data_IF_779454133871
#
_entry.id   IF_779454133871
#
_cell.length_a   1.000
_cell.length_b   1.000
_cell.length_c   1.000
_cell.angle_alpha   90.00
_cell.angle_beta   90.00
_cell.angle_gamma   90.00
#
_symmetry.space_group_name_H-M   'P 1'
#
loop_
_entity.id
_entity.type
_entity.pdbx_description
1 polymer ?
#
# COMPACT_ATOMS: atom_id res chain seq x y z
N UNK A 1 -28.03 8.33 -8.53
CA UNK A 1 -27.73 7.04 -8.19
C UNK A 1 -27.13 6.57 -7.03
N UNK A 2 -27.30 5.92 -6.59
CA UNK A 2 -27.08 5.32 -5.16
C UNK A 2 -25.85 4.49 -5.45
N UNK A 3 -24.95 5.26 -5.07
CA UNK A 3 -23.29 4.77 -4.33
C UNK A 3 -23.43 3.99 -3.60
N UNK A 4 -23.23 3.10 -3.47
CA UNK A 4 -22.52 2.02 -1.83
C UNK A 4 -21.55 1.86 -1.84
N UNK A 5 -20.77 2.80 -1.21
CA UNK A 5 -19.54 2.50 -0.58
C UNK A 5 -19.18 0.97 -0.55
N UNK A 6 -17.95 0.61 -1.52
CA UNK A 6 -17.27 -1.17 -1.66
C UNK A 6 -16.27 -0.79 -0.04
N UNK A 7 -17.39 -1.30 0.85
CA UNK A 7 -16.49 -1.86 2.07
C UNK A 7 -15.53 -2.40 1.88
N UNK A 8 -14.07 -2.44 2.52
CA UNK A 8 -13.07 -3.54 2.33
C UNK A 8 -13.75 -4.45 3.24
N UNK A 9 -13.17 -5.72 2.50
CA UNK A 9 -13.36 -6.54 3.11
C UNK A 9 -12.41 -7.24 4.04
N UNK A 10 -13.27 -7.78 5.13
CA UNK A 10 -12.67 -8.05 6.10
C UNK A 10 -11.74 -9.33 6.20
N UNK A 11 -10.82 -9.67 6.87
CA UNK A 11 -9.86 -10.47 6.67
C UNK A 11 -10.08 -12.15 6.25
N UNK A 12 -11.30 -12.51 6.95
CA UNK A 12 -11.88 -13.52 6.27
C UNK A 12 -12.44 -13.81 4.84
N UNK A 13 -13.55 -12.25 4.58
CA UNK A 13 -13.79 -12.38 3.10
C UNK A 13 -12.70 -12.23 1.97
N UNK A 14 -11.19 -11.71 2.61
CA UNK A 14 -10.00 -11.78 1.55
C UNK A 14 -9.14 -13.06 1.19
N UNK A 15 -9.44 -13.98 1.98
CA UNK A 15 -9.26 -15.64 2.63
C UNK A 15 -10.16 -16.34 1.10
N UNK A 16 -11.64 -15.92 1.66
CA UNK A 16 -12.72 -16.54 0.45
C UNK A 16 -12.01 -15.85 -0.71
N UNK A 17 -11.93 -15.10 -1.18
CA UNK A 17 -11.72 -14.30 -2.41
C UNK A 17 -10.31 -15.09 -3.12
N UNK A 18 -9.63 -15.09 -2.05
CA UNK A 18 -7.90 -15.92 -2.68
C UNK A 18 -8.65 -16.81 -2.84
N UNK A 19 -9.00 -17.96 -1.83
CA UNK A 19 -9.49 -19.50 -2.01
C UNK A 19 -10.30 -19.71 -3.61
N UNK A 20 -10.86 -18.52 -3.80
CA UNK A 20 -12.08 -18.77 -4.78
C UNK A 20 -11.64 -18.41 -6.22
N UNK A 21 -10.25 -17.93 -6.24
CA UNK A 21 -9.56 -17.51 -7.70
C UNK A 21 -8.79 -18.35 -7.90
N UNK A 22 -7.96 -19.23 -6.71
CA UNK A 22 -7.14 -20.18 -6.42
C UNK A 22 -7.80 -21.97 -6.76
N UNK A 23 -8.93 -21.97 -6.77
CA UNK A 23 -9.36 -23.31 -6.61
C UNK A 23 -9.16 -23.80 -5.00
N UNK A 24 -9.12 -23.39 -4.05
CA UNK A 24 -8.43 -23.94 -2.74
C UNK A 24 -9.16 -24.13 -1.71
N UNK A 25 -9.38 -24.71 -0.84
CA UNK A 25 -10.19 -25.07 0.27
C UNK A 25 -10.20 -23.44 1.29
N UNK A 26 -8.66 -23.68 1.31
CA UNK A 26 -8.14 -22.31 2.17
C UNK A 26 -6.51 -21.86 1.92
N UNK A 27 -6.27 -20.98 2.15
CA UNK A 27 -4.86 -20.10 1.83
C UNK A 27 -3.83 -20.17 3.39
N UNK A 28 -2.90 -20.05 3.25
CA UNK A 28 -2.19 -20.55 4.54
C UNK A 28 -1.96 -18.98 5.19
N UNK A 29 -2.10 -19.48 6.48
CA UNK A 29 -2.76 -18.12 7.56
C UNK A 29 -1.57 -16.69 7.40
N UNK A 30 -0.43 -16.90 7.12
CA UNK A 30 0.95 -16.56 6.92
C UNK A 30 0.70 -15.30 5.78
N UNK A 31 0.14 -15.76 4.59
CA UNK A 31 -0.23 -15.37 3.26
C UNK A 31 -0.91 -14.58 3.50
N UNK A 32 -2.65 -15.33 4.21
CA UNK A 32 -3.64 -14.15 4.49
C UNK A 32 -3.04 -12.93 5.22
N UNK A 33 -2.64 -13.33 6.12
CA UNK A 33 -2.34 -11.50 7.02
C UNK A 33 -1.50 -10.86 6.30
N UNK A 34 -0.36 -11.66 5.33
CA UNK A 34 0.15 -10.67 4.18
C UNK A 34 -0.82 -10.07 3.39
N UNK A 35 -1.29 -11.06 2.51
CA UNK A 35 -2.23 -10.41 1.68
C UNK A 35 -3.24 -9.41 2.04
N UNK A 36 -3.53 -9.41 3.30
CA UNK A 36 -4.78 -8.35 4.07
C UNK A 36 -4.34 -7.20 4.62
N UNK A 37 -3.07 -7.51 5.09
CA UNK A 37 -1.96 -5.80 5.17
C UNK A 37 -1.91 -5.54 4.17
N UNK A 38 -1.14 -5.61 2.66
CA UNK A 38 -0.70 -5.34 1.81
C UNK A 38 -1.85 -4.51 0.63
N UNK A 39 -3.34 -5.21 0.91
CA UNK A 39 -4.69 -4.79 0.12
C UNK A 39 -4.98 -4.06 0.67
N UNK A 40 -5.26 -3.91 2.24
CA UNK A 40 -6.39 -3.53 2.91
C UNK A 40 -7.62 -4.04 2.76
N UNK A 41 -8.03 -4.97 2.53
CA UNK A 41 -8.72 -5.93 1.82
C UNK A 41 -9.66 -5.04 0.82
N UNK A 42 -9.23 -4.55 -0.29
CA UNK A 42 -9.41 -3.99 -1.02
C UNK A 42 -10.07 -5.00 -2.28
N UNK A 43 -10.96 -5.39 -2.63
CA UNK A 43 -11.26 -6.44 -3.55
C UNK A 43 -10.93 -6.27 -4.79
N UNK A 44 -10.09 -6.02 -5.54
CA UNK A 44 -9.33 -5.15 -6.88
C UNK A 44 -8.07 -5.36 -6.86
N UNK A 45 -7.78 -5.06 -5.22
CA UNK A 45 -6.86 -5.56 -4.82
C UNK A 45 -5.93 -6.48 -4.36
N UNK A 46 -6.83 -7.50 -3.46
CA UNK A 46 -6.69 -8.83 -3.46
C UNK A 46 -6.70 -9.38 -4.44
N UNK A 47 -7.23 -9.24 -5.66
CA UNK A 47 -7.57 -10.15 -6.85
C UNK A 47 -6.08 -9.66 -7.49
N UNK A 48 -5.44 -9.01 -8.11
CA UNK A 48 -4.28 -8.12 -7.93
C UNK A 48 -2.61 -8.70 -7.75
N UNK A 49 -2.97 -9.02 -6.53
CA UNK A 49 -1.86 -9.63 -5.53
C UNK A 49 -1.66 -10.61 -5.91
N UNK A 50 -2.90 -12.04 -6.01
CA UNK A 50 -3.15 -12.79 -6.58
C UNK A 50 -2.50 -13.02 -7.89
N UNK A 51 -3.07 -12.18 -8.76
CA UNK A 51 -2.41 -12.53 -10.00
C UNK A 51 -0.86 -12.32 -10.45
N UNK A 52 -0.73 -11.26 -9.61
CA UNK A 52 0.96 -11.02 -9.55
C UNK A 52 2.00 -12.14 -8.40
N UNK A 53 1.59 -12.62 -7.85
CA UNK A 53 2.03 -13.96 -7.04
C UNK A 53 1.94 -15.41 -7.90
N UNK A 54 0.86 -15.19 -8.60
CA UNK A 54 0.74 -16.28 -9.70
C UNK A 54 1.76 -15.90 -10.89
N UNK A 55 1.87 -15.04 -11.55
CA UNK A 55 2.50 -14.60 -12.78
C UNK A 55 4.18 -14.63 -12.60
N UNK A 56 4.42 -14.69 -10.92
CA UNK A 56 5.43 -14.71 -10.66
C UNK A 56 6.25 -15.97 -9.98
N UNK A 57 5.46 -17.11 -10.18
CA UNK A 57 5.46 -18.37 -9.95
C UNK A 57 5.59 -18.59 -8.25
N UNK A 58 5.13 -17.34 -7.27
CA UNK A 58 5.50 -17.79 -5.85
C UNK A 58 4.31 -18.62 -5.52
N UNK A 59 3.05 -18.29 -6.11
CA UNK A 59 1.99 -18.91 -5.69
C UNK A 59 1.94 -20.21 -6.97
N UNK A 60 2.01 -21.32 -7.37
CA UNK A 60 2.23 -22.43 -8.10
C UNK A 60 1.91 -23.80 -7.59
N UNK A 61 1.07 -24.28 -8.45
CA UNK A 61 0.49 -25.80 -8.11
C UNK A 61 1.87 -26.40 -7.98
N UNK A 62 2.00 -27.84 -7.61
CA UNK A 62 2.77 -28.69 -7.20
C UNK A 62 2.37 -29.78 -8.59
N UNK A 63 2.89 -30.81 -8.13
CA UNK A 63 2.28 -32.14 -8.96
C UNK A 63 1.14 -32.90 -8.62
N UNK A 64 0.77 -32.73 -7.73
CA UNK A 64 0.28 -32.98 -7.05
C UNK A 64 -1.41 -32.50 -6.69
N UNK A 65 -1.13 -31.15 -7.82
CA UNK A 65 -1.94 -30.17 -7.85
C UNK A 65 -2.76 -29.29 -6.20
N UNK A 66 -1.62 -29.43 -5.58
CA UNK A 66 -1.75 -28.76 -4.38
C UNK A 66 -1.04 -27.17 -4.44
N UNK A 67 -1.42 -26.20 -4.06
CA UNK A 67 -0.79 -24.70 -4.20
C UNK A 67 0.32 -24.50 -3.15
N UNK A 68 1.38 -24.20 -3.65
CA UNK A 68 2.37 -23.99 -2.94
C UNK A 68 3.00 -22.45 -2.44
N UNK A 69 3.18 -21.77 -1.68
CA UNK A 69 3.04 -20.44 -1.90
C UNK A 69 4.96 -20.18 -1.39
N UNK A 70 5.28 -19.40 -2.03
CA UNK A 70 7.31 -18.83 -2.10
C UNK A 70 6.62 -17.45 -1.07
N UNK A 71 7.99 -17.17 -0.99
CA UNK A 71 8.62 -15.73 -0.56
C UNK A 71 7.57 -14.76 -1.50
N UNK A 72 6.59 -13.90 -0.79
CA UNK A 72 6.28 -12.70 -1.15
C UNK A 72 7.40 -11.47 -1.57
N UNK A 73 6.88 -11.34 -3.05
CA UNK A 73 7.68 -10.14 -3.62
C UNK A 73 7.71 -8.83 -2.49
N UNK A 74 8.76 -8.30 -3.14
CA UNK A 74 8.54 -6.66 -2.60
C UNK A 74 7.39 -5.78 -2.71
N UNK A 75 6.72 -6.54 -4.21
CA UNK A 75 5.82 -5.61 -4.48
C UNK A 75 4.38 -6.73 -4.93
N UNK A 76 3.58 -6.24 -4.73
CA UNK A 76 2.10 -7.27 -5.09
C UNK A 76 1.70 -6.53 -6.14
N UNK A 77 1.92 -5.31 -6.51
CA UNK A 77 1.49 -5.03 -8.01
C UNK A 77 1.64 -4.93 -8.80
N UNK A 78 1.35 -5.45 -9.74
CA UNK A 78 1.57 -5.25 -11.21
C UNK A 78 1.52 -4.17 -11.99
N UNK A 79 2.21 -3.82 -13.02
CA UNK A 79 2.69 -2.85 -13.86
C UNK A 79 1.40 -1.82 -14.38
N UNK A 80 0.10 -2.57 -14.62
CA UNK A 80 -0.86 -1.66 -15.06
C UNK A 80 -1.50 -1.16 -13.57
N UNK A 81 -1.50 -1.76 -12.44
CA UNK A 81 -2.30 -0.80 -11.40
C UNK A 81 -1.43 -0.08 -10.64
N UNK A 82 0.12 -0.43 -10.69
CA UNK A 82 1.06 0.60 -10.33
C UNK A 82 0.66 1.88 -11.15
N UNK A 83 0.90 2.06 -12.24
CA UNK A 83 -0.01 2.99 -13.45
C UNK A 83 -1.02 3.45 -12.95
N UNK A 84 -2.03 3.23 -12.76
CA UNK A 84 -3.48 3.51 -11.96
C UNK A 84 -3.00 4.03 -11.04
N UNK A 85 -2.29 3.51 -9.50
CA UNK A 85 -2.28 3.82 -8.46
C UNK A 85 -1.65 5.38 -8.86
N UNK A 86 -0.20 5.16 -9.45
CA UNK A 86 0.58 6.63 -9.57
C UNK A 86 -0.02 7.54 -10.04
N UNK A 87 -0.93 7.46 -11.71
CA UNK A 87 -1.35 8.45 -12.07
C UNK A 87 -2.62 9.45 -10.83
N UNK A 88 -3.06 8.39 -9.64
CA UNK A 88 -4.20 9.24 -8.99
C UNK A 88 -3.30 10.22 -8.39
N UNK A 89 -1.63 9.61 -8.10
CA UNK A 89 -1.11 10.35 -7.23
C UNK A 89 -0.61 11.81 -7.84
N UNK A 90 -0.26 11.04 -9.21
CA UNK A 90 0.21 12.64 -10.31
C UNK A 90 -0.83 13.58 -10.15
N UNK A 91 -1.97 12.97 -10.16
CA UNK A 91 -3.26 14.00 -10.22
C UNK A 91 -3.54 15.14 -9.24
N UNK A 92 -3.02 14.74 -8.19
CA UNK A 92 -3.13 15.80 -6.62
C UNK A 92 -1.72 16.58 -6.67
N UNK A 93 -2.45 17.92 -6.21
CA UNK A 93 -1.77 19.00 -5.74
C UNK A 93 -0.18 18.75 -5.53
N UNK A 94 0.99 19.80 -6.02
CA UNK A 94 2.37 19.23 -6.17
C UNK A 94 2.50 19.24 -4.49
N UNK A 95 1.77 19.88 -3.53
CA UNK A 95 2.31 19.82 -2.42
C UNK A 95 1.84 18.37 -1.24
N UNK A 96 0.75 18.26 -1.84
CA UNK A 96 0.18 16.53 -1.40
C UNK A 96 0.86 15.53 -1.67
N UNK A 97 1.28 15.60 -3.42
CA UNK A 97 2.28 14.61 -3.95
C UNK A 97 3.73 14.31 -2.92
N UNK A 98 4.30 16.13 -2.88
CA UNK A 98 5.67 15.46 -2.34
C UNK A 98 5.39 15.01 -0.76
N UNK A 99 4.19 15.60 0.09
CA UNK A 99 3.84 14.33 1.34
C UNK A 99 3.38 13.31 1.22
N UNK A 100 3.11 12.82 0.29
CA UNK A 100 3.20 11.16 -0.34
C UNK A 100 4.23 10.68 -0.35
N UNK A 101 4.99 11.37 -1.24
CA UNK A 101 6.54 10.53 -1.52
C UNK A 101 7.51 10.56 -0.41
N UNK A 102 7.30 11.64 0.55
CA UNK A 102 8.42 11.39 1.99
C UNK A 102 7.39 10.30 2.36
N UNK A 103 6.40 10.32 2.62
CA UNK A 103 5.89 9.70 3.77
C UNK A 103 5.79 8.08 3.37
N UNK A 104 6.35 7.84 1.59
CA UNK A 104 6.18 6.21 1.80
C UNK A 104 7.68 5.49 1.71
N UNK A 105 8.73 6.26 2.32
CA UNK A 105 9.97 5.61 2.71
C UNK A 105 9.56 4.95 4.25
N UNK A 106 8.44 5.54 4.38
CA UNK A 106 8.45 4.61 6.10
C UNK A 106 7.50 3.65 5.78
N UNK A 107 7.99 2.14 6.56
CA UNK A 107 7.63 1.30 6.03
C UNK A 107 6.33 0.99 6.53
N UNK A 108 5.93 1.54 7.58
CA UNK A 108 4.05 1.13 8.01
C UNK A 108 3.26 2.30 8.49
N UNK A 109 4.25 3.02 9.11
CA UNK A 109 3.54 4.25 10.02
C UNK A 109 4.33 5.38 10.30
N UNK A 110 4.02 6.27 10.44
CA UNK A 110 5.01 7.75 10.99
C UNK A 110 4.37 8.68 11.58
N UNK A 111 5.39 8.88 12.34
CA UNK A 111 4.46 10.52 13.36
C UNK A 111 4.58 11.77 12.65
N UNK A 112 3.95 12.34 13.10
CA UNK A 112 3.93 14.02 12.66
C UNK A 112 5.50 14.85 12.65
N UNK A 113 5.72 14.22 13.83
CA UNK A 113 7.49 14.83 13.51
C UNK A 113 8.32 14.45 13.24
N UNK A 114 8.34 12.89 12.47
CA UNK A 114 9.31 12.24 12.00
C UNK A 114 9.06 12.94 10.31
N UNK A 115 7.56 12.91 10.09
CA UNK A 115 7.56 13.45 8.71
C UNK A 115 7.61 15.82 8.74
N UNK A 116 7.77 16.17 9.44
CA UNK A 116 8.36 17.50 9.70
C UNK A 116 9.76 17.67 10.02
N UNK A 117 10.56 16.68 10.39
CA UNK A 117 12.23 16.63 10.40
C UNK A 117 12.66 16.35 9.05
N UNK A 118 12.02 16.40 8.20
CA UNK A 118 12.59 15.72 6.78
C UNK A 118 11.60 17.03 5.48
N UNK A 119 10.76 17.38 5.98
CA UNK A 119 10.10 18.57 5.32
C UNK A 119 10.81 19.80 5.84
N UNK A 120 10.12 20.71 4.19
CA UNK A 120 11.23 21.85 3.95
C UNK A 120 10.12 23.40 3.87
N UNK A 121 8.72 22.90 4.05
CA UNK A 121 7.82 24.02 3.99
C UNK A 121 7.50 24.52 5.87
N UNK A 122 6.23 25.18 5.69
CA UNK A 122 5.53 25.41 7.16
C UNK A 122 5.15 23.95 7.56
N UNK A 123 5.19 24.02 9.30
CA UNK A 123 4.29 22.79 9.90
C UNK A 123 2.97 22.89 9.74
N UNK A 124 2.43 23.88 9.83
CA UNK A 124 0.98 23.89 9.25
C UNK A 124 0.21 23.99 8.12
N UNK A 125 0.91 24.12 7.48
CA UNK A 125 0.89 23.45 5.74
C UNK A 125 0.60 22.57 5.86
N UNK A 126 2.09 21.35 6.30
CA UNK A 126 1.97 19.88 6.84
C UNK A 126 0.78 19.75 6.81
N UNK A 127 0.17 20.14 8.16
CA UNK A 127 -0.90 19.58 9.13
C UNK A 127 -2.24 19.51 8.21
N UNK A 128 -2.05 20.96 7.64
CA UNK A 128 -3.62 20.97 6.29
C UNK A 128 -3.73 19.88 5.49
N UNK A 129 -2.25 19.72 5.14
CA UNK A 129 -1.86 18.77 3.83
C UNK A 129 -2.64 17.17 4.26
N UNK A 130 -1.79 16.63 5.58
CA UNK A 130 -2.77 15.27 5.69
C UNK A 130 -3.54 15.52 5.68
N UNK A 131 -4.61 16.45 6.27
CA UNK A 131 -5.63 16.31 6.42
C UNK A 131 -6.77 15.94 5.41
N UNK A 132 -6.32 16.78 4.47
CA UNK A 132 -6.80 16.62 3.39
C UNK A 132 -6.61 15.38 2.67
N UNK A 133 -5.14 15.45 2.73
CA UNK A 133 -5.02 13.35 1.89
C UNK A 133 -5.96 12.45 3.15
N UNK A 134 -5.94 12.44 4.29
CA UNK A 134 -7.23 12.00 4.69
C UNK A 134 -8.34 12.51 4.78
N UNK A 135 -8.88 13.05 4.73
CA UNK A 135 -10.12 13.23 3.62
C UNK A 135 -10.68 12.93 2.59
N UNK A 136 -9.02 12.55 1.64
CA UNK A 136 -9.03 11.75 0.30
C UNK A 136 -9.32 10.30 -0.11
N UNK A 137 -9.14 9.71 1.44
CA UNK A 137 -9.04 8.27 1.96
C UNK A 137 -7.50 7.93 1.68
N UNK A 138 -6.72 8.36 1.30
CA UNK A 138 -4.75 8.16 0.67
C UNK A 138 -4.00 8.18 2.37
N UNK A 139 -4.20 8.61 3.54
CA UNK A 139 -3.75 8.26 4.48
C UNK A 139 -5.14 8.29 5.68
N UNK A 140 -4.68 7.48 6.62
CA UNK A 140 -5.52 7.54 8.05
C UNK A 140 -4.71 7.83 9.22
N UNK A 141 -5.26 7.67 10.33
CA UNK A 141 -4.68 8.38 11.50
C UNK A 141 -4.68 6.67 12.13
N UNK A 142 -3.97 6.78 12.78
CA UNK A 142 -3.31 5.26 13.07
C UNK A 142 -2.76 5.16 14.58
N UNK A 143 -3.53 4.40 15.41
CA UNK A 143 -2.91 4.15 17.43
C UNK A 143 -3.44 5.50 18.00
N UNK A 144 -2.43 5.38 18.83
CA UNK A 144 -2.48 7.30 19.80
C UNK A 144 -0.95 7.76 19.39
N UNK A 145 -1.10 9.19 19.68
CA UNK A 145 0.27 10.31 19.08
C UNK A 145 0.18 10.11 17.88
N UNK A 146 -0.60 10.82 17.08
CA UNK A 146 -0.53 11.71 15.62
C UNK A 146 0.24 11.14 14.33
N UNK A 147 0.09 9.70 15.12
CA UNK A 147 0.81 8.69 13.54
C UNK A 147 -0.51 8.58 13.00
N UNK A 148 0.47 8.50 11.60
CA UNK A 148 -0.14 8.41 9.92
C UNK A 148 0.15 7.23 9.56
N UNK A 149 -0.65 6.36 8.80
CA UNK A 149 -0.15 5.54 7.54
C UNK A 149 -0.86 5.45 6.33
N UNK A 150 -0.17 4.82 5.19
CA UNK A 150 -1.10 4.82 4.31
C UNK A 150 -2.62 3.74 4.26
N UNK A 151 -3.65 4.72 3.93
CA UNK A 151 -5.19 3.90 3.96
C UNK A 151 -4.64 2.50 3.36
N UNK A 152 -3.93 1.99 2.91
CA UNK A 152 -3.64 0.70 1.76
C UNK A 152 -2.19 0.75 1.40
N UNK A 153 -1.52 -0.47 1.83
CA UNK A 153 0.02 -0.35 1.63
C UNK A 153 0.75 -0.38 -0.04
N UNK A 154 -0.84 -0.60 -0.85
CA UNK A 154 -0.49 -0.47 -2.23
C UNK A 154 0.10 1.00 -2.65
N UNK A 155 -0.66 2.12 -2.19
CA UNK A 155 -0.25 3.49 -2.27
C UNK A 155 0.82 3.79 -1.97
N UNK A 156 1.55 3.36 -0.74
CA UNK A 156 3.22 3.35 -0.47
C UNK A 156 3.41 2.81 -1.57
N UNK A 157 3.65 1.38 -2.05
CA UNK A 157 4.48 0.72 -2.63
C UNK A 157 4.53 1.52 -4.37
N UNK A 158 3.20 1.60 -4.92
CA UNK A 158 3.09 2.17 -6.16
C UNK A 158 3.90 3.50 -6.02
N UNK A 159 4.29 4.36 -4.92
CA UNK A 159 4.81 5.67 -5.05
C UNK A 159 6.45 5.55 -4.93
N UNK A 160 6.85 4.08 -4.30
CA UNK A 160 7.78 3.75 -3.61
C UNK A 160 8.99 3.65 -5.14
N UNK A 161 7.99 2.33 -5.91
CA UNK A 161 8.48 1.98 -6.77
C UNK A 161 8.53 2.74 -8.65
N UNK A 162 7.83 3.52 -8.43
CA UNK A 162 7.62 5.03 -9.45
C UNK A 162 8.67 5.87 -8.94
N UNK A 163 9.06 6.21 -7.55
CA UNK A 163 10.07 7.13 -7.74
C UNK A 163 11.77 6.70 -8.01
N UNK A 164 12.70 8.15 -8.38
CA UNK A 164 13.92 7.79 -9.27
C UNK A 164 14.70 7.41 -7.85
N UNK A 165 15.98 6.53 -8.28
CA UNK A 165 16.44 5.94 -6.96
C UNK A 165 17.50 7.23 -6.43
N UNK A 166 17.53 7.82 -7.51
CA UNK A 166 18.48 9.16 -6.51
C UNK A 166 17.64 10.12 -5.86
N UNK A 167 16.33 10.07 -6.08
CA UNK A 167 15.50 10.61 -4.82
C UNK A 167 15.18 9.63 -4.06
N UNK A 168 14.74 8.51 -4.00
CA UNK A 168 15.02 7.43 -2.66
C UNK A 168 15.80 7.36 -1.97
N UNK A 169 17.21 7.55 -2.50
CA UNK A 169 18.25 7.64 -1.69
C UNK A 169 18.87 8.95 -0.68
N UNK A 170 18.07 9.89 -1.58
CA UNK A 170 18.22 11.35 -1.00
C UNK A 170 17.36 11.26 0.40
N UNK A 171 16.16 10.77 0.13
CA UNK A 171 15.09 10.82 1.19
C UNK A 171 15.40 9.92 2.71
N UNK A 172 15.79 8.21 2.13
CA UNK A 172 16.62 7.43 3.02
C UNK A 172 18.06 8.18 3.64
N UNK A 173 18.92 8.86 3.72
CA UNK A 173 19.93 9.85 3.77
C UNK A 173 19.10 10.80 5.26
N UNK A 174 18.18 11.47 4.20
CA UNK A 174 17.52 12.71 5.04
C UNK A 174 17.00 11.96 6.31
N UNK A 175 15.74 10.91 6.20
CA UNK A 175 14.87 10.05 7.33
C UNK A 175 16.14 9.83 8.07
N UNK A 176 17.27 8.95 7.63
CA UNK A 176 18.49 7.92 8.37
C UNK A 176 19.17 9.42 9.48
N UNK A 177 19.26 10.32 8.89
CA UNK A 177 19.82 11.41 10.00
C UNK A 177 19.09 12.77 10.72
N UNK A 178 17.97 12.24 10.67
CA UNK A 178 17.05 12.70 11.53
C UNK A 178 16.60 12.04 12.81
#
# INVERSE_FOLDING_TARGET
ATQMPLKNLPQEEVGYLASSMLGERSIPPDALQTLFRETGGQPLFVVEAIRTLVNADVVRQNISGDWQWGEFPETLLSDDISELLYRRITALPAVQRQVMEYACVFFNDFSFELLAAVWRGDEFELLDVLDELIVEGLLITYGYEERYRFSQGLYRQAVYHRMQDARRRLLHREIGGA
#
